data_IF_558020470710
#
_entry.id   IF_558020470710
#
_cell.length_a   1.000
_cell.length_b   1.000
_cell.length_c   1.000
_cell.angle_alpha   90.00
_cell.angle_beta   90.00
_cell.angle_gamma   90.00
#
_symmetry.space_group_name_H-M   'P 1'
#
loop_
_entity.id
_entity.type
_entity.pdbx_description
1 polymer ?
#
# COMPACT_ATOMS: atom_id res chain seq x y z
N UNK A 1 3.74 -20.31 16.04
CA UNK A 1 3.68 -18.97 15.16
C UNK A 1 4.23 -19.13 14.22
N UNK A 2 3.26 -19.76 12.49
CA UNK A 2 4.31 -19.48 11.39
C UNK A 2 5.17 -18.27 11.28
N UNK A 3 5.61 -18.17 10.59
CA UNK A 3 6.19 -16.63 10.21
C UNK A 3 5.37 -16.62 8.81
N UNK A 4 3.95 -15.90 8.88
CA UNK A 4 3.04 -15.53 7.80
C UNK A 4 4.45 -14.77 6.69
N UNK A 5 4.48 -15.68 5.77
CA UNK A 5 5.51 -15.59 4.42
C UNK A 5 4.99 -14.17 4.05
N UNK A 6 5.54 -12.62 3.95
CA UNK A 6 5.58 -11.51 3.48
C UNK A 6 4.84 -11.87 2.07
N UNK A 7 3.35 -11.85 1.68
CA UNK A 7 3.33 -12.05 0.68
C UNK A 7 3.52 -10.61 -0.33
N UNK A 8 3.79 -10.05 -1.81
CA UNK A 8 4.03 -9.07 -2.20
C UNK A 8 2.29 -8.21 -2.12
N UNK A 9 2.64 -7.37 -1.57
CA UNK A 9 0.97 -6.16 -1.66
C UNK A 9 0.93 -5.24 -2.56
N UNK A 10 -0.12 -5.73 -3.77
CA UNK A 10 -0.37 -4.65 -4.41
C UNK A 10 -1.76 -3.65 -4.22
N UNK A 11 -1.44 -2.51 -4.35
CA UNK A 11 -2.66 -1.67 -4.19
C UNK A 11 -3.74 -1.95 -5.46
N UNK A 12 -3.72 -2.17 -6.38
CA UNK A 12 -4.36 -2.08 -7.14
C UNK A 12 -4.75 -3.49 -8.21
N UNK A 13 -5.91 -4.09 -8.74
CA UNK A 13 -5.58 -5.16 -9.56
C UNK A 13 -5.63 -4.41 -11.16
N UNK A 14 -5.44 -3.14 -11.25
CA UNK A 14 -5.38 -2.82 -12.15
C UNK A 14 -3.49 -2.83 -12.35
N UNK A 15 -2.81 -2.09 -11.46
CA UNK A 15 -1.51 -2.14 -11.31
C UNK A 15 -0.71 -4.05 -11.68
N UNK A 16 -1.66 -4.85 -11.22
CA UNK A 16 -0.76 -5.93 -11.34
C UNK A 16 -1.38 -6.48 -12.97
N UNK A 17 -2.43 -5.88 -13.62
CA UNK A 17 -2.95 -6.25 -14.88
C UNK A 17 -1.29 -5.31 -15.94
N UNK A 18 -0.66 -4.36 -15.88
CA UNK A 18 -0.49 -3.11 -15.88
C UNK A 18 1.04 -3.77 -15.58
N UNK A 19 1.54 -4.64 -14.91
CA UNK A 19 2.74 -5.90 -14.96
C UNK A 19 2.67 -6.57 -15.95
N UNK A 20 1.64 -7.35 -15.95
CA UNK A 20 1.35 -8.38 -16.53
C UNK A 20 1.56 -8.19 -18.52
N UNK A 21 0.98 -6.88 -18.86
CA UNK A 21 1.32 -6.14 -20.35
C UNK A 21 2.66 -6.24 -20.77
N UNK A 22 3.06 -5.26 -19.28
CA UNK A 22 4.66 -4.84 -19.45
C UNK A 22 5.30 -5.72 -20.13
N UNK A 23 5.28 -6.74 -18.87
CA UNK A 23 6.03 -8.14 -19.20
C UNK A 23 5.90 -8.74 -20.36
N UNK A 24 4.85 -8.94 -20.69
CA UNK A 24 4.63 -9.49 -21.92
C UNK A 24 4.85 -8.51 -23.43
N UNK A 25 4.83 -6.95 -23.42
CA UNK A 25 5.65 -6.55 -24.22
C UNK A 25 7.14 -6.47 -23.79
N UNK A 26 7.31 -6.65 -23.15
CA UNK A 26 8.66 -6.37 -23.05
C UNK A 26 9.50 -7.95 -23.31
N UNK A 27 8.96 -9.15 -23.02
CA UNK A 27 8.95 -10.24 -23.57
C UNK A 27 9.00 -10.90 -24.61
N UNK A 28 8.09 -9.96 -25.52
CA UNK A 28 7.94 -10.01 -27.51
C UNK A 28 8.98 -9.30 -27.15
N UNK A 29 9.09 -8.82 -27.62
CA UNK A 29 10.28 -7.36 -27.57
C UNK A 29 11.75 -8.04 -27.86
N UNK A 30 11.85 -8.27 -26.59
CA UNK A 30 13.31 -9.67 -26.32
C UNK A 30 13.06 -10.37 -27.56
N UNK A 31 11.77 -10.93 -27.89
CA UNK A 31 11.85 -12.32 -28.52
C UNK A 31 12.12 -12.15 -30.47
N UNK A 32 12.19 -10.66 -30.25
CA UNK A 32 11.65 -9.83 -31.98
C UNK A 32 13.19 -9.65 -31.89
N UNK A 33 13.57 -9.27 -31.36
CA UNK A 33 15.44 -8.55 -31.26
C UNK A 33 16.15 -9.87 -31.49
N UNK A 34 15.96 -11.19 -31.12
CA UNK A 34 16.54 -12.76 -30.92
C UNK A 34 16.32 -13.33 -32.27
N UNK A 35 14.91 -12.89 -32.44
CA UNK A 35 14.68 -13.70 -33.89
C UNK A 35 14.84 -12.51 -35.21
N UNK A 36 15.61 -11.69 -35.03
CA UNK A 36 15.50 -10.59 -36.17
C UNK A 36 16.98 -11.02 -36.98
N UNK A 37 17.54 -11.79 -37.02
CA UNK A 37 18.44 -12.19 -37.64
C UNK A 37 18.22 -13.58 -38.25
N UNK A 38 17.61 -14.52 -37.99
CA UNK A 38 17.40 -15.68 -39.38
C UNK A 38 17.03 -16.70 -38.21
N UNK A 39 15.28 -16.63 -38.07
CA UNK A 39 14.21 -17.31 -37.92
C UNK A 39 13.21 -17.92 -38.68
N UNK A 40 12.90 -18.73 -39.38
CA UNK A 40 11.90 -19.69 -40.28
C UNK A 40 10.54 -19.05 -39.25
N UNK A 41 9.40 -18.82 -40.10
CA UNK A 41 8.44 -18.30 -39.56
C UNK A 41 7.96 -19.08 -38.64
N UNK A 42 7.80 -20.85 -38.99
CA UNK A 42 7.29 -21.98 -38.57
C UNK A 42 7.83 -22.04 -36.58
N UNK A 43 9.11 -21.85 -36.64
CA UNK A 43 10.10 -21.69 -35.20
C UNK A 43 9.45 -20.21 -34.53
N UNK A 44 9.17 -19.53 -35.34
CA UNK A 44 8.99 -18.14 -34.42
C UNK A 44 7.26 -18.14 -33.96
N UNK A 45 6.68 -18.41 -34.06
CA UNK A 45 5.07 -19.41 -34.25
C UNK A 45 5.07 -20.29 -33.05
N UNK A 46 6.04 -21.00 -32.93
CA UNK A 46 6.35 -22.19 -31.98
C UNK A 46 7.05 -21.68 -30.60
N UNK A 47 7.52 -21.13 -30.94
CA UNK A 47 8.79 -20.33 -30.00
C UNK A 47 7.61 -19.12 -28.90
N UNK A 48 6.91 -18.11 -29.36
CA UNK A 48 6.01 -17.49 -29.38
C UNK A 48 4.92 -18.27 -28.50
N UNK A 49 4.25 -19.86 -28.89
CA UNK A 49 3.36 -20.03 -28.48
C UNK A 49 3.52 -20.73 -26.77
N UNK A 50 5.16 -21.34 -26.92
CA UNK A 50 5.62 -21.53 -25.30
C UNK A 50 6.12 -20.78 -24.57
N UNK A 51 6.37 -19.37 -25.28
CA UNK A 51 6.50 -18.50 -24.19
C UNK A 51 5.83 -17.73 -23.36
N UNK A 52 4.06 -17.42 -24.51
CA UNK A 52 2.95 -17.73 -23.67
C UNK A 52 2.46 -18.83 -22.46
N UNK A 53 2.68 -20.07 -23.20
CA UNK A 53 2.30 -21.06 -21.80
C UNK A 53 3.12 -20.25 -20.52
N UNK A 54 4.80 -20.65 -20.81
CA UNK A 54 5.26 -20.28 -19.78
C UNK A 54 5.28 -18.63 -18.59
N UNK A 55 4.90 -17.75 -19.94
CA UNK A 55 4.28 -16.20 -18.64
C UNK A 55 3.30 -17.20 -18.17
N UNK A 56 1.84 -17.64 -18.93
CA UNK A 56 0.51 -18.25 -18.03
C UNK A 56 0.99 -18.81 -16.70
N UNK A 57 1.83 -20.16 -16.78
CA UNK A 57 2.68 -20.74 -15.93
C UNK A 57 3.01 -19.96 -14.80
N UNK A 58 4.13 -19.17 -15.11
CA UNK A 58 4.52 -18.42 -14.35
C UNK A 58 3.85 -16.82 -13.70
N UNK A 59 2.95 -16.45 -14.23
CA UNK A 59 1.85 -15.63 -13.38
C UNK A 59 0.62 -16.74 -12.43
N UNK A 60 -0.10 -17.74 -12.94
CA UNK A 60 -0.58 -18.55 -12.37
C UNK A 60 0.40 -19.00 -10.68
N UNK A 61 1.94 -18.98 -10.92
CA UNK A 61 2.48 -19.83 -9.80
C UNK A 61 2.59 -18.11 -9.01
N UNK A 62 2.73 -17.06 -9.48
CA UNK A 62 2.81 -15.72 -8.31
C UNK A 62 1.41 -15.06 -7.79
N UNK A 63 0.25 -15.87 -8.40
CA UNK A 63 -1.33 -15.63 -8.09
C UNK A 63 -1.07 -15.99 -6.24
N UNK A 64 -0.36 -17.24 -5.92
CA UNK A 64 0.09 -17.71 -4.47
C UNK A 64 0.53 -16.63 -3.61
N UNK A 65 1.75 -15.89 -4.29
CA UNK A 65 2.66 -14.95 -3.81
C UNK A 65 2.09 -13.62 -3.43
N UNK A 66 0.76 -13.31 -4.15
CA UNK A 66 0.79 -11.78 -4.28
C UNK A 66 -0.70 -11.82 -3.51
N UNK A 67 -0.71 -10.54 -2.97
CA UNK A 67 -2.12 -9.87 -1.97
C UNK A 67 -2.64 -8.71 -2.66
N UNK A 68 -3.84 -8.38 -3.50
CA UNK A 68 -4.68 -7.05 -3.80
C UNK A 68 -5.62 -6.48 -2.80
N UNK A 69 -5.11 -5.42 -2.01
CA UNK A 69 -5.99 -5.06 -1.15
C UNK A 69 -6.37 -6.42 -0.02
N UNK A 70 -5.27 -6.55 0.72
CA UNK A 70 -5.74 -6.85 1.56
C UNK A 70 -6.26 -8.59 1.66
N UNK A 71 -6.59 -8.88 0.17
CA UNK A 71 -6.88 -10.26 -0.53
C UNK A 71 -5.98 -11.10 -1.24
N UNK A 72 -6.00 -12.32 -0.95
CA UNK A 72 -5.00 -13.27 -1.91
C UNK A 72 -5.87 -12.92 -3.36
N UNK A 73 -5.10 -13.10 -4.56
CA UNK A 73 -5.22 -12.86 -5.68
C UNK A 73 -6.14 -13.91 -6.04
N UNK A 74 -5.48 -15.06 -5.79
CA UNK A 74 -6.50 -16.57 -6.02
C UNK A 74 -7.81 -16.27 -5.80
N UNK A 75 -8.26 -15.65 -5.00
CA UNK A 75 -9.66 -15.83 -4.07
C UNK A 75 -10.55 -14.65 -4.24
N UNK A 76 -9.32 -13.56 -5.66
CA UNK A 76 -10.24 -12.65 -6.45
C UNK A 76 -10.80 -13.50 -7.32
N UNK A 77 -12.03 -13.96 -7.20
CA UNK A 77 -12.61 -14.15 -8.81
C UNK A 77 -12.72 -12.98 -10.10
N UNK A 78 -12.31 -14.12 -11.27
CA UNK A 78 -12.56 -13.30 -12.52
C UNK A 78 -14.06 -12.46 -12.64
N UNK A 79 -14.20 -11.47 -12.85
CA UNK A 79 -15.26 -11.20 -13.27
C UNK A 79 -16.37 -10.23 -12.27
N UNK A 80 -15.84 -10.67 -10.88
CA UNK A 80 -16.80 -9.92 -9.88
C UNK A 80 -16.33 -8.05 -9.68
N UNK A 81 -16.79 -7.34 -10.47
CA UNK A 81 -17.24 -6.39 -9.53
C UNK A 81 -17.42 -5.82 -8.02
N UNK A 82 -16.46 -6.40 -7.60
CA UNK A 82 -16.79 -6.03 -5.77
C UNK A 82 -15.84 -5.07 -5.78
N UNK A 83 -16.52 -3.93 -5.10
CA UNK A 83 -15.88 -2.95 -4.66
C UNK A 83 -14.65 -3.24 -3.78
N UNK A 84 -13.29 -2.56 -3.91
CA UNK A 84 -12.23 -3.25 -3.36
C UNK A 84 -12.24 -2.32 -1.87
N UNK A 85 -11.68 -3.48 -0.94
CA UNK A 85 -11.56 -2.42 0.08
C UNK A 85 -10.16 -1.16 0.55
N UNK A 86 -10.60 -0.49 0.96
CA UNK A 86 -9.60 0.83 0.70
C UNK A 86 -8.78 1.12 1.59
N UNK A 87 -7.60 0.16 1.66
CA UNK A 87 -6.75 -0.33 2.86
C UNK A 87 -5.67 0.78 3.34
N UNK A 88 -5.61 1.86 2.34
CA UNK A 88 -5.77 3.37 3.11
C UNK A 88 -6.18 3.95 3.41
N UNK A 89 -7.03 4.19 3.00
CA UNK A 89 -8.78 4.77 3.63
C UNK A 89 -8.51 4.07 5.14
N UNK A 90 -8.79 2.47 5.15
CA UNK A 90 -8.43 1.76 6.90
C UNK A 90 -7.55 2.74 7.64
N UNK A 91 -6.48 2.29 7.07
CA UNK A 91 -5.29 2.90 7.62
C UNK A 91 -5.17 4.46 8.58
N UNK A 92 -5.99 5.09 7.61
CA UNK A 92 -6.30 6.38 7.49
C UNK A 92 -7.45 7.11 8.94
N UNK A 93 -7.94 6.24 8.95
CA UNK A 93 -8.94 6.09 9.91
C UNK A 93 -8.33 5.73 11.21
N UNK A 94 -8.00 4.63 11.16
CA UNK A 94 -6.80 4.34 12.25
C UNK A 94 -6.01 5.45 12.73
N UNK A 95 -5.19 5.59 11.78
CA UNK A 95 -4.48 6.77 12.37
C UNK A 95 -4.85 8.34 13.07
N UNK A 96 -5.88 8.45 11.87
CA UNK A 96 -6.84 10.02 12.71
C UNK A 96 -7.87 9.57 13.92
N UNK A 97 -7.73 8.13 14.23
CA UNK A 97 -8.71 8.40 15.26
C UNK A 97 -8.17 8.06 16.70
N UNK A 98 -6.69 7.43 16.77
CA UNK A 98 -5.03 7.95 17.14
C UNK A 98 -5.33 9.11 17.42
N UNK A 99 -4.82 10.19 16.88
CA UNK A 99 -4.61 11.71 16.95
C UNK A 99 -5.49 12.04 17.59
N UNK A 100 -6.69 11.83 17.34
CA UNK A 100 -8.13 12.89 17.85
C UNK A 100 -8.03 12.02 19.42
N UNK A 101 -7.79 10.71 20.10
CA UNK A 101 -7.42 10.23 21.21
C UNK A 101 -6.44 11.13 22.12
N UNK A 102 -5.07 11.16 21.52
CA UNK A 102 -4.30 12.07 21.75
C UNK A 102 -5.04 13.75 22.16
N UNK A 103 -5.05 14.78 20.71
CA UNK A 103 -5.70 15.51 21.17
C UNK A 103 -6.96 15.95 22.63
N UNK A 104 -7.67 14.89 22.49
CA UNK A 104 -8.52 14.67 23.52
C UNK A 104 -7.99 15.09 24.92
N UNK A 105 -7.08 13.91 24.87
CA UNK A 105 -5.67 14.20 26.46
C UNK A 105 -5.40 15.29 26.60
N UNK A 106 -4.59 15.60 25.69
CA UNK A 106 -3.82 17.13 25.53
C UNK A 106 -5.07 17.68 25.90
N UNK A 107 -5.82 18.14 25.37
CA UNK A 107 -7.09 19.62 26.32
C UNK A 107 -7.73 18.96 27.45
N UNK A 108 -7.86 17.73 27.89
CA UNK A 108 -7.91 17.73 29.15
C UNK A 108 -7.05 17.63 29.78
N UNK A 109 -5.88 17.36 29.82
CA UNK A 109 -4.79 18.06 30.83
C UNK A 109 -4.62 19.54 30.83
N UNK A 110 -4.69 20.16 29.18
CA UNK A 110 -4.42 21.68 29.12
C UNK A 110 -5.81 22.66 30.13
N UNK A 111 -7.01 21.99 29.94
CA UNK A 111 -8.00 22.37 30.66
C UNK A 111 -7.78 21.91 32.55
N UNK A 112 -7.13 21.36 32.69
CA UNK A 112 -7.20 20.85 33.86
C UNK A 112 -6.10 21.54 34.90
N UNK A 113 -4.92 21.56 34.15
CA UNK A 113 -3.73 21.99 35.27
C UNK A 113 -3.60 23.47 34.28
N UNK A 114 -3.92 24.16 32.77
CA UNK A 114 -3.55 25.11 32.51
C UNK A 114 -4.05 26.69 32.91
N UNK A 115 -5.66 26.72 34.07
CA UNK A 115 -6.01 27.40 34.65
C UNK A 115 -4.98 27.53 35.96
N UNK A 116 -4.82 26.70 36.88
CA UNK A 116 -3.74 27.12 37.97
C UNK A 116 -2.28 27.06 37.43
N UNK A 117 -2.06 26.69 36.27
CA UNK A 117 -0.11 27.72 36.19
C UNK A 117 -0.18 28.92 35.58
N UNK A 118 -1.31 29.77 34.91
CA UNK A 118 -1.56 30.76 35.10
C UNK A 118 -2.24 31.40 36.00
N UNK A 119 -2.81 30.77 36.73
CA UNK A 119 -3.31 31.51 38.14
C UNK A 119 -1.97 32.03 39.05
N UNK A 120 -0.62 30.83 38.72
CA UNK A 120 0.71 31.36 39.67
C UNK A 120 0.89 32.13 38.88
N UNK A 121 1.56 32.18 37.65
CA UNK A 121 1.85 33.22 37.50
C UNK A 121 1.35 34.58 37.25
N UNK A 122 -0.24 34.82 37.18
CA UNK A 122 -0.31 36.27 37.63
C UNK A 122 -0.47 36.75 38.90
N UNK A 123 -0.58 35.46 39.72
CA UNK A 123 -0.20 36.06 41.53
C UNK A 123 1.10 36.12 41.51
N UNK A 124 2.19 35.66 41.20
CA UNK A 124 3.36 36.08 41.18
C UNK A 124 4.34 37.34 40.52
N UNK A 125 3.78 37.60 39.46
CA UNK A 125 3.23 38.87 38.69
C UNK A 125 2.82 40.18 39.74
N UNK A 126 1.80 39.72 40.35
CA UNK A 126 1.03 40.78 41.05
C UNK A 126 1.67 41.24 42.47
N UNK A 127 2.52 40.09 43.01
CA UNK A 127 3.52 40.18 44.53
C UNK A 127 4.52 40.77 44.02
N UNK A 128 4.96 41.38 42.65
CA UNK A 128 6.53 41.53 42.37
C UNK A 128 5.95 42.93 41.97
N UNK A 129 5.04 43.35 41.43
CA UNK A 129 4.43 44.89 41.37
C UNK A 129 4.35 45.45 42.67
N UNK A 130 3.50 44.95 43.63
CA UNK A 130 3.10 45.28 45.23
C UNK A 130 4.56 45.60 45.82
N UNK A 131 6.03 44.50 45.14
CA UNK A 131 7.12 44.65 46.39
C UNK A 131 7.85 45.92 45.87
N UNK A 132 7.38 46.87 44.87
CA UNK A 132 7.84 47.97 44.49
C UNK A 132 9.34 47.62 43.03
N UNK A 133 9.71 46.22 42.90
CA UNK A 133 10.26 46.57 41.23
C UNK A 133 9.30 46.61 40.34
#
# INVERSE_FOLDING_TARGET
AESDISRVQVERIEDWRVVEEKFMEAMMNTLAEKLAQSSSQHVREAVTAHLMDWKNRTFEAAKLNIRVNGRNLEDCAEGEEEEPFDEVLDRRIWTLSSEQMQWDKLIAERRREGPSEIEELVRDLVVRQRAGE
#
